data_IF_068934455517
#
_entry.id   IF_068934455517
#
_cell.length_a   1.000
_cell.length_b   1.000
_cell.length_c   1.000
_cell.angle_alpha   90.00
_cell.angle_beta   90.00
_cell.angle_gamma   90.00
#
_symmetry.space_group_name_H-M   'P 1'
#
loop_
_entity.id
_entity.type
_entity.pdbx_description
1 polymer ?
#
# COMPACT_ATOMS: atom_id res chain seq x y z
N UNK A 1 -28.93 1.54 -3.88
CA UNK A 1 -28.54 2.99 -4.00
C UNK A 1 -27.29 3.44 -4.53
N UNK A 2 -27.31 4.87 -4.70
CA UNK A 2 -25.79 5.33 -4.92
C UNK A 2 -25.02 5.54 -3.82
N UNK A 3 -24.15 5.56 -3.94
CA UNK A 3 -23.19 6.09 -2.54
C UNK A 3 -23.41 8.05 -2.54
N UNK A 4 -23.45 8.40 -1.30
CA UNK A 4 -23.55 9.80 -0.86
C UNK A 4 -21.78 10.55 -0.91
N UNK A 5 -22.28 11.28 -2.04
CA UNK A 5 -20.57 12.91 -1.88
C UNK A 5 -20.78 13.79 -0.84
N UNK A 6 -21.80 13.87 -0.23
CA UNK A 6 -21.73 14.66 1.33
C UNK A 6 -20.83 14.61 2.37
N UNK A 7 -19.97 15.11 2.27
CA UNK A 7 -18.24 15.64 3.60
C UNK A 7 -18.97 15.42 4.87
N UNK A 8 -20.17 16.50 4.79
CA UNK A 8 -20.61 16.21 6.38
C UNK A 8 -21.51 14.88 6.65
N UNK A 9 -22.07 14.12 6.00
CA UNK A 9 -22.45 12.69 6.13
C UNK A 9 -21.31 11.79 6.81
N UNK A 10 -19.89 12.25 5.87
CA UNK A 10 -18.79 11.48 5.58
C UNK A 10 -18.23 11.60 7.39
N UNK A 11 -17.95 13.09 7.89
CA UNK A 11 -17.67 13.56 8.81
C UNK A 11 -18.20 12.87 10.03
N UNK A 12 -19.90 12.54 10.18
CA UNK A 12 -20.52 12.21 11.20
C UNK A 12 -20.65 10.42 11.31
N UNK A 13 -20.05 9.83 10.31
CA UNK A 13 -19.84 8.15 10.39
C UNK A 13 -18.79 8.02 10.67
N UNK A 14 -17.61 9.43 10.71
CA UNK A 14 -16.12 9.00 10.69
C UNK A 14 -16.31 9.08 12.22
N UNK A 15 -17.04 10.26 12.94
CA UNK A 15 -16.98 10.52 14.50
C UNK A 15 -17.74 9.52 15.09
N UNK A 16 -19.08 8.78 14.49
CA UNK A 16 -19.05 7.62 15.50
C UNK A 16 -18.92 6.36 15.03
N UNK A 17 -17.94 6.16 14.74
CA UNK A 17 -17.29 4.60 14.26
C UNK A 17 -16.85 4.48 15.55
N UNK A 18 -16.91 3.11 16.30
CA UNK A 18 -16.28 2.95 17.07
C UNK A 18 -14.73 2.16 16.61
N UNK A 19 -14.48 1.91 15.42
CA UNK A 19 -13.38 0.84 14.55
C UNK A 19 -12.85 1.44 13.51
N UNK A 20 -12.39 1.98 13.06
CA UNK A 20 -12.01 2.39 11.61
C UNK A 20 -10.65 1.46 10.83
N UNK A 21 -10.75 0.94 9.81
CA UNK A 21 -10.02 0.50 9.03
C UNK A 21 -9.95 1.61 7.76
N UNK A 22 -8.40 1.23 6.99
CA UNK A 22 -8.03 2.25 5.92
C UNK A 22 -7.79 0.99 5.32
N UNK A 23 -8.53 0.96 4.00
CA UNK A 23 -7.86 0.10 3.11
C UNK A 23 -7.47 0.81 1.46
N UNK A 24 -5.88 0.95 1.61
CA UNK A 24 -5.18 1.70 0.63
C UNK A 24 -4.50 1.19 -0.88
N UNK A 25 -5.10 1.34 -1.68
CA UNK A 25 -4.39 0.66 -2.91
C UNK A 25 -3.07 1.55 -3.36
N UNK A 26 -2.92 1.25 -4.63
CA UNK A 26 -2.05 1.82 -5.31
C UNK A 26 -2.20 3.24 -6.02
N UNK A 27 -3.83 3.74 -5.99
CA UNK A 27 -4.18 4.79 -6.03
C UNK A 27 -4.03 6.36 -5.04
N UNK A 28 -3.94 5.45 -3.81
CA UNK A 28 -3.52 6.61 -2.90
C UNK A 28 -1.67 7.34 -3.25
N UNK A 29 -1.11 6.78 -3.83
CA UNK A 29 0.32 7.23 -4.14
C UNK A 29 0.33 7.37 -5.22
N UNK A 30 -0.31 7.72 -6.46
CA UNK A 30 -0.44 8.19 -7.48
C UNK A 30 0.10 9.61 -7.80
N UNK A 31 -0.76 10.68 -6.84
CA UNK A 31 -0.02 12.01 -6.63
C UNK A 31 1.15 11.86 -6.13
N UNK A 32 2.04 10.88 -5.86
CA UNK A 32 3.15 11.10 -4.63
C UNK A 32 4.55 10.69 -6.63
N UNK A 33 3.81 10.66 -7.83
CA UNK A 33 4.52 10.07 -9.17
C UNK A 33 4.26 8.60 -9.16
N UNK A 34 3.91 7.91 -8.16
CA UNK A 34 4.25 6.19 -8.30
C UNK A 34 3.24 6.03 -9.32
N UNK A 35 3.20 4.94 -10.41
CA UNK A 35 2.76 4.74 -10.72
C UNK A 35 1.52 3.96 -10.71
N UNK A 36 0.24 3.88 -10.86
CA UNK A 36 -0.34 2.88 -10.74
C UNK A 36 -0.60 1.95 -11.70
N UNK A 37 -1.37 0.21 -11.11
CA UNK A 37 -1.73 -0.79 -12.44
C UNK A 37 -2.95 -0.30 -13.32
N UNK A 38 -3.57 0.39 -13.12
CA UNK A 38 -4.92 0.66 -13.41
C UNK A 38 -4.97 2.07 -13.69
N UNK A 39 -6.20 2.49 -14.67
CA UNK A 39 -6.76 3.67 -14.66
C UNK A 39 -6.09 4.81 -16.03
N UNK A 40 -5.94 5.74 -16.41
CA UNK A 40 -5.82 6.63 -17.27
C UNK A 40 -4.34 6.49 -17.37
N UNK A 41 -3.15 6.39 -16.59
CA UNK A 41 -2.00 6.00 -17.21
C UNK A 41 -1.36 5.05 -16.46
N UNK A 42 -2.35 3.66 -16.07
CA UNK A 42 -2.02 2.79 -15.55
C UNK A 42 -1.02 1.77 -16.61
N UNK A 43 -0.25 1.25 -15.39
CA UNK A 43 0.79 0.01 -16.79
C UNK A 43 0.55 -0.77 -17.29
N UNK A 44 -1.49 -1.55 -16.21
CA UNK A 44 -1.26 -2.96 -17.63
C UNK A 44 -2.77 -2.66 -18.44
N UNK A 45 -2.28 -1.02 -19.24
CA UNK A 45 -2.88 -1.20 -20.30
C UNK A 45 -2.78 -1.37 -21.84
N UNK A 46 -1.45 -2.67 -21.92
CA UNK A 46 -0.88 -3.58 -22.91
C UNK A 46 -1.67 -4.83 -22.20
N UNK A 47 -1.38 -5.81 -23.38
CA UNK A 47 -1.11 -7.49 -23.10
C UNK A 47 -0.44 -7.66 -21.86
N UNK A 48 1.41 -7.20 -22.78
CA UNK A 48 2.37 -7.35 -22.55
C UNK A 48 2.31 -6.88 -20.86
N UNK A 49 1.85 -6.16 -20.63
CA UNK A 49 2.17 -5.36 -19.41
C UNK A 49 1.37 -6.56 -18.13
N UNK A 50 0.20 -7.11 -18.33
CA UNK A 50 0.17 -8.03 -16.99
C UNK A 50 0.97 -9.39 -17.34
N UNK A 51 1.63 -9.46 -18.25
CA UNK A 51 2.32 -10.81 -18.50
C UNK A 51 3.73 -10.80 -17.73
N UNK A 52 4.02 -9.28 -17.12
CA UNK A 52 4.78 -9.15 -16.08
C UNK A 52 4.75 -9.59 -14.75
N UNK A 53 3.92 -10.15 -14.72
CA UNK A 53 3.09 -10.49 -13.00
C UNK A 53 2.89 -11.64 -13.08
N UNK A 54 3.41 -12.52 -14.10
CA UNK A 54 3.30 -13.98 -13.85
C UNK A 54 4.51 -14.79 -13.97
N UNK A 55 4.21 -16.30 -13.24
CA UNK A 55 5.77 -17.01 -13.13
C UNK A 55 6.65 -17.30 -14.33
N UNK A 56 5.49 -17.73 -15.34
CA UNK A 56 5.66 -18.20 -17.09
C UNK A 56 6.27 -16.89 -17.61
N UNK A 57 6.27 -15.97 -17.64
CA UNK A 57 7.10 -15.24 -18.19
C UNK A 57 8.14 -14.78 -17.29
N UNK A 58 8.76 -15.05 -16.27
CA UNK A 58 9.40 -14.70 -15.24
C UNK A 58 10.82 -15.68 -15.57
N UNK A 59 9.70 -16.95 -16.06
CA UNK A 59 11.14 -18.38 -16.77
C UNK A 59 11.01 -18.20 -17.90
N UNK A 60 10.44 -17.53 -18.49
CA UNK A 60 11.22 -17.21 -20.16
C UNK A 60 11.72 -16.17 -20.12
N UNK A 61 11.81 -15.05 -19.78
CA UNK A 61 12.71 -13.48 -19.68
C UNK A 61 12.63 -13.12 -18.17
N UNK A 62 13.03 -13.70 -17.46
CA UNK A 62 13.96 -12.88 -16.25
C UNK A 62 14.23 -11.47 -16.29
N UNK A 63 14.87 -11.20 -16.86
CA UNK A 63 16.15 -9.98 -17.84
C UNK A 63 15.00 -9.09 -17.52
N UNK A 64 14.17 -8.98 -18.53
CA UNK A 64 13.32 -7.89 -18.80
C UNK A 64 12.04 -7.62 -17.69
N UNK A 65 11.52 -8.85 -17.23
CA UNK A 65 11.16 -8.80 -15.57
C UNK A 65 11.92 -7.94 -14.90
N UNK A 66 12.63 -7.90 -14.60
CA UNK A 66 13.78 -7.48 -13.70
C UNK A 66 14.20 -5.62 -13.96
N UNK A 67 13.79 -5.40 -15.37
CA UNK A 67 14.05 -4.23 -15.95
C UNK A 67 13.02 -3.56 -15.65
N UNK A 68 11.53 -4.15 -15.98
CA UNK A 68 10.50 -3.52 -15.93
C UNK A 68 9.79 -3.13 -14.28
N UNK A 69 10.33 -4.45 -13.37
CA UNK A 69 10.54 -3.79 -12.29
C UNK A 69 11.54 -2.96 -11.27
N UNK A 70 12.64 -2.79 -12.27
CA UNK A 70 13.49 -1.98 -11.16
C UNK A 70 12.95 -0.42 -12.21
N UNK A 71 12.67 0.18 -12.93
CA UNK A 71 12.32 0.99 -13.45
C UNK A 71 10.59 1.57 -12.23
N UNK A 72 10.22 0.89 -12.16
CA UNK A 72 9.13 1.22 -10.57
C UNK A 72 9.79 1.29 -9.40
N UNK A 73 10.47 0.51 -9.26
CA UNK A 73 11.53 0.59 -7.55
C UNK A 73 12.12 1.97 -7.87
N UNK A 74 13.00 2.52 -8.48
CA UNK A 74 13.83 3.62 -8.80
C UNK A 74 12.37 4.43 -8.73
N UNK A 75 11.58 4.86 -9.36
CA UNK A 75 10.50 5.81 -8.77
C UNK A 75 9.99 5.97 -7.39
N UNK A 76 9.73 4.77 -6.80
CA UNK A 76 8.98 4.53 -5.13
C UNK A 76 10.11 5.04 -4.45
N UNK A 77 11.54 4.71 -4.89
CA UNK A 77 12.70 5.25 -4.00
C UNK A 77 12.98 6.64 -3.68
N UNK A 78 12.78 7.60 -5.14
CA UNK A 78 12.58 8.80 -4.67
C UNK A 78 11.39 9.35 -4.48
N UNK A 79 10.33 8.50 -4.68
CA UNK A 79 8.83 9.09 -4.47
C UNK A 79 8.96 9.79 -2.99
N UNK A 80 8.22 10.75 -2.66
CA UNK A 80 7.68 11.31 -1.77
C UNK A 80 6.56 11.02 -0.89
N UNK A 81 6.16 11.21 0.31
CA UNK A 81 4.85 11.03 0.67
C UNK A 81 4.21 12.56 0.62
N UNK A 82 2.60 12.30 -0.10
CA UNK A 82 1.67 13.65 -0.72
C UNK A 82 0.79 13.74 0.48
N UNK A 83 -0.20 14.62 0.50
CA UNK A 83 -1.17 14.98 1.55
C UNK A 83 -1.89 14.19 2.42
N UNK A 84 -3.12 13.07 1.63
CA UNK A 84 -2.99 11.76 1.74
C UNK A 84 -2.40 10.61 2.83
N UNK A 85 -1.38 10.61 2.58
CA UNK A 85 -0.21 10.08 3.10
C UNK A 85 0.22 10.81 4.29
N UNK A 86 0.16 12.09 4.30
CA UNK A 86 0.27 12.66 5.67
C UNK A 86 -0.86 12.82 6.51
N UNK A 87 -2.24 12.94 6.12
CA UNK A 87 -3.29 12.96 6.75
C UNK A 87 -3.65 11.38 7.20
N UNK A 88 -2.96 10.40 6.28
CA UNK A 88 -3.40 9.20 7.71
C UNK A 88 -2.19 8.58 8.52
N UNK A 89 -1.07 9.74 8.33
CA UNK A 89 0.20 9.33 9.41
C UNK A 89 -0.25 10.15 10.64
N UNK A 90 -1.55 11.51 10.35
CA UNK A 90 -1.57 12.05 11.16
C UNK A 90 -2.80 11.33 12.70
N UNK A 91 -3.52 9.99 11.97
CA UNK A 91 -4.44 9.72 12.54
C UNK A 91 -3.36 8.61 13.40
N UNK A 92 -2.35 8.66 13.61
CA UNK A 92 -1.43 8.45 14.86
C UNK A 92 -0.98 9.36 16.33
N UNK A 93 -1.21 10.46 15.93
CA UNK A 93 -1.49 11.57 17.00
C UNK A 93 -2.45 11.64 18.11
N UNK A 94 -2.50 11.06 19.22
CA UNK A 94 -3.65 11.16 20.21
C UNK A 94 -4.75 12.48 20.03
N UNK A 95 -4.07 13.31 19.87
CA UNK A 95 -5.12 15.22 19.85
C UNK A 95 -5.76 15.04 18.58
N UNK A 96 -4.84 14.17 17.14
CA UNK A 96 -5.91 14.48 16.02
C UNK A 96 -7.37 13.29 16.06
N UNK A 97 -6.82 12.09 16.69
CA UNK A 97 -8.02 11.19 17.10
C UNK A 97 -9.12 11.38 18.09
N UNK A 98 -8.59 11.94 18.97
CA UNK A 98 -9.75 12.49 20.05
C UNK A 98 -10.40 13.22 19.06
N UNK A 99 -9.71 14.03 18.29
CA UNK A 99 -10.78 15.05 17.62
C UNK A 99 -11.51 14.66 16.49
N UNK A 100 -11.21 13.89 16.02
CA UNK A 100 -11.38 13.14 14.12
C UNK A 100 -12.22 11.46 14.52
N UNK A 101 -11.72 11.20 15.90
CA UNK A 101 -12.68 9.58 16.13
C UNK A 101 -12.86 9.77 17.35
N UNK A 102 -13.57 10.38 18.11
CA UNK A 102 -13.76 10.51 19.41
C UNK A 102 -14.67 9.19 20.24
N UNK A 103 -15.46 8.08 19.27
CA UNK A 103 -16.04 7.36 19.77
C UNK A 103 -15.18 5.68 19.86
N UNK A 104 -14.15 5.96 19.87
CA UNK A 104 -12.90 4.53 19.37
C UNK A 104 -13.09 4.27 20.35
N UNK A 105 -13.18 2.46 20.22
CA UNK A 105 -13.03 1.52 21.32
C UNK A 105 -12.13 1.41 22.44
N UNK A 106 -10.68 1.96 21.48
CA UNK A 106 -9.39 2.08 22.44
C UNK A 106 -8.89 3.43 21.31
N UNK A 107 -8.93 4.49 22.51
CA UNK A 107 -8.49 5.65 21.75
C UNK A 107 -6.64 5.63 21.54
N UNK A 108 -5.97 4.65 22.61
CA UNK A 108 -4.68 4.38 22.17
C UNK A 108 -4.03 3.63 21.69
N UNK A 109 -4.73 3.09 20.62
CA UNK A 109 -4.30 2.35 19.09
C UNK A 109 -4.83 3.28 17.99
N UNK A 110 -4.00 3.72 17.16
CA UNK A 110 -4.80 4.24 15.99
C UNK A 110 -5.78 3.05 14.92
N UNK A 111 -6.21 3.96 13.97
CA UNK A 111 -6.55 3.14 12.83
C UNK A 111 -5.99 2.11 12.28
N UNK A 112 -6.30 0.53 11.93
CA UNK A 112 -6.22 -0.39 11.09
C UNK A 112 -5.59 0.15 9.64
N UNK A 113 -4.24 0.14 8.96
CA UNK A 113 -4.36 0.64 7.76
C UNK A 113 -3.65 -0.73 7.28
N UNK A 114 -5.04 -1.49 5.85
CA UNK A 114 -4.48 -2.65 5.60
C UNK A 114 -4.39 -2.08 4.11
N UNK A 115 -2.85 -2.81 3.10
CA UNK A 115 -2.65 -2.07 1.96
C UNK A 115 -2.18 -3.28 1.20
N UNK A 116 -2.52 -2.83 -0.08
CA UNK A 116 -1.49 -3.55 -1.33
C UNK A 116 -0.46 -3.53 -1.71
N UNK A 117 0.31 -2.78 -1.52
CA UNK A 117 1.61 -1.72 -1.22
C UNK A 117 3.03 -2.77 -1.49
N UNK A 118 3.47 -3.58 -1.89
CA UNK A 118 4.48 -4.55 -1.58
C UNK A 118 5.30 -3.92 -0.62
N UNK A 119 5.74 -2.40 -0.88
CA UNK A 119 6.59 -1.64 -0.06
C UNK A 119 6.40 -1.22 1.28
N UNK A 120 7.76 -0.76 2.02
CA UNK A 120 7.29 -0.18 3.27
C UNK A 120 6.02 1.29 3.03
N UNK A 121 4.98 1.31 3.50
CA UNK A 121 4.11 2.16 3.29
C UNK A 121 4.77 3.62 3.40
N UNK A 122 4.34 4.60 2.12
CA UNK A 122 5.17 6.04 1.93
C UNK A 122 4.25 6.73 3.56
N UNK A 123 2.68 6.44 4.02
CA UNK A 123 2.84 6.67 5.45
C UNK A 123 3.94 7.26 6.56
N UNK A 124 4.21 5.55 6.75
CA UNK A 124 5.31 5.62 7.25
C UNK A 124 6.89 6.21 7.43
N UNK A 125 7.02 6.75 6.29
CA UNK A 125 7.82 8.12 6.09
C UNK A 125 7.18 9.48 6.34
N UNK A 126 6.06 9.71 6.39
CA UNK A 126 5.34 10.52 6.27
C UNK A 126 5.65 11.29 8.13
N UNK A 127 6.19 10.73 8.89
CA UNK A 127 6.52 11.28 9.50
C UNK A 127 7.82 11.67 10.34
N UNK A 128 8.29 12.60 10.85
CA UNK A 128 9.99 12.85 11.23
C UNK A 128 10.64 12.00 12.13
N UNK A 129 9.77 11.23 12.86
CA UNK A 129 10.73 9.80 13.34
C UNK A 129 9.44 8.70 14.21
N UNK A 130 10.51 7.51 14.16
CA UNK A 130 9.93 6.07 14.28
C UNK A 130 8.87 6.19 15.35
N UNK A 131 7.58 6.92 15.02
CA UNK A 131 6.35 6.96 16.64
C UNK A 131 6.08 5.10 16.35
N UNK A 132 6.24 4.70 17.83
CA UNK A 132 5.72 2.84 18.07
C UNK A 132 4.31 2.43 17.35
N UNK A 133 3.72 3.86 17.38
CA UNK A 133 2.15 3.62 17.02
C UNK A 133 2.03 3.03 15.90
N UNK A 134 2.86 3.12 14.63
CA UNK A 134 2.93 2.79 12.70
C UNK A 134 3.19 1.26 12.83
N UNK A 135 3.34 0.44 13.89
CA UNK A 135 3.72 -1.06 14.19
C UNK A 135 2.75 -1.85 13.38
N UNK A 136 1.57 -1.41 13.93
CA UNK A 136 0.95 -2.67 13.10
C UNK A 136 -0.11 -1.54 11.53
N UNK A 137 1.68 -1.98 10.86
CA UNK A 137 1.28 -2.37 8.91
C UNK A 137 0.93 -3.74 8.72
N UNK A 138 -0.20 -4.58 8.59
CA UNK A 138 -0.35 -5.57 8.47
C UNK A 138 -0.46 -5.82 7.01
N UNK A 139 0.59 -5.99 6.12
CA UNK A 139 0.75 -6.09 4.61
C UNK A 139 -0.41 -7.42 4.15
N UNK A 140 -1.35 -7.18 3.40
CA UNK A 140 -1.78 -8.05 2.98
C UNK A 140 -0.59 -8.95 1.41
N UNK A 141 0.41 -9.16 2.00
CA UNK A 141 1.35 -9.87 1.64
C UNK A 141 0.79 -11.40 1.57
N UNK A 142 0.33 -12.01 0.00
CA UNK A 142 -0.15 -12.97 0.11
C UNK A 142 1.03 -14.01 1.09
N UNK A 143 0.91 -14.62 2.47
CA UNK A 143 1.78 -15.45 2.73
C UNK A 143 2.21 -16.32 2.04
N UNK A 144 3.71 -16.31 1.49
CA UNK A 144 4.12 -17.41 0.83
C UNK A 144 4.67 -17.96 2.27
N UNK A 145 3.46 -18.99 2.24
CA UNK A 145 3.96 -20.74 2.40
C UNK A 145 5.04 -21.23 1.08
N UNK A 146 5.69 -20.51 0.71
CA UNK A 146 6.68 -21.02 -0.12
C UNK A 146 8.10 -21.82 1.42
N UNK A 147 7.81 -22.60 2.08
CA UNK A 147 8.70 -23.10 2.10
C UNK A 147 9.50 -24.37 0.98
N UNK A 148 10.48 -23.73 0.85
CA UNK A 148 11.36 -24.10 -0.61
C UNK A 148 11.91 -25.34 0.62
N UNK A 149 11.34 -26.58 0.18
CA UNK A 149 11.84 -28.15 0.42
C UNK A 149 13.16 -28.16 -0.70
N UNK A 150 14.58 -28.14 -0.17
CA UNK A 150 15.78 -27.89 -0.50
C UNK A 150 15.43 -29.78 -1.31
N UNK A 151 14.96 -30.04 -2.59
CA UNK A 151 14.79 -30.79 -3.47
C UNK A 151 14.39 -30.46 -5.30
N UNK A 152 15.43 -30.44 -5.64
CA UNK A 152 15.82 -30.84 -7.24
C UNK A 152 16.66 -29.74 -7.91
N UNK A 153 17.90 -30.78 -8.11
CA UNK A 153 19.46 -29.91 -8.73
C UNK A 153 18.35 -29.35 -10.26
N UNK A 154 19.34 -27.99 -9.79
CA UNK A 154 20.05 -26.70 -10.92
C UNK A 154 21.15 -27.88 -12.02
N UNK A 155 20.58 -27.94 -13.09
CA UNK A 155 21.59 -28.63 -14.13
C UNK A 155 23.19 -27.90 -14.20
N UNK A 156 24.25 -28.18 -14.15
CA UNK A 156 25.26 -27.42 -14.07
C UNK A 156 24.96 -26.48 -15.38
N UNK A 157 25.12 -25.34 -15.30
CA UNK A 157 25.63 -24.40 -16.44
C UNK A 157 27.01 -24.61 -17.22
N UNK A 158 26.31 -24.88 -18.73
CA UNK A 158 27.25 -25.14 -19.57
C UNK A 158 27.92 -23.88 -20.00
#
# INVERSE_FOLDING_TARGET
MAPSSDPQAFREALASSKRVVILAGAGLSAASGIPTFRGTNGLWKTKDSKLFATPEEFNQDPSRIWQFYHCIRDRCLHAKPNAAHHALASLSLPSIRARLLPSLTDPTKPPLLITQKLRRPLPARALPAPHPCLAETRLLAARRDARLHPQDGLPPVQ
#
